data_IF_346142422765
#
_entry.id   IF_346142422765
#
_cell.length_a   1.000
_cell.length_b   1.000
_cell.length_c   1.000
_cell.angle_alpha   90.00
_cell.angle_beta   90.00
_cell.angle_gamma   90.00
#
_symmetry.space_group_name_H-M   'P 1'
#
loop_
_entity.id
_entity.type
_entity.pdbx_description
1 polymer ?
#
# COMPACT_ATOMS: atom_id res chain seq x y z
N UNK A 1 -29.54 7.74 4.71
CA UNK A 1 -28.77 7.49 5.69
C UNK A 1 -28.42 6.00 6.55
N UNK A 2 -29.84 5.20 6.41
CA UNK A 2 -29.36 3.60 6.65
C UNK A 2 -28.59 2.68 6.31
N UNK A 3 -28.51 2.68 4.60
CA UNK A 3 -27.60 2.07 3.57
C UNK A 3 -26.29 2.47 3.92
N UNK A 4 -26.21 3.86 3.29
CA UNK A 4 -24.59 4.24 3.90
C UNK A 4 -24.20 4.00 5.04
N UNK A 5 -24.73 3.67 6.22
CA UNK A 5 -24.55 3.69 7.66
C UNK A 5 -23.88 1.98 7.47
N UNK A 6 -24.68 0.53 6.73
CA UNK A 6 -24.21 -0.04 6.33
C UNK A 6 -22.51 -0.35 5.61
N UNK A 7 -22.72 0.41 4.52
CA UNK A 7 -21.20 0.51 3.60
C UNK A 7 -19.95 1.25 4.62
N UNK A 8 -20.61 2.01 5.07
CA UNK A 8 -18.98 3.08 6.17
C UNK A 8 -18.72 1.43 7.43
N UNK A 9 -19.71 0.84 7.56
CA UNK A 9 -20.00 -0.64 8.49
C UNK A 9 -19.16 -1.12 7.70
N UNK A 10 -19.46 -1.80 6.58
CA UNK A 10 -18.94 -2.93 6.06
C UNK A 10 -17.39 -2.77 5.65
N UNK A 11 -17.11 -1.24 5.60
CA UNK A 11 -16.03 -1.01 4.79
C UNK A 11 -14.57 -0.76 6.00
N UNK A 12 -15.55 -0.63 7.34
CA UNK A 12 -14.87 0.21 8.85
C UNK A 12 -14.62 -1.68 9.38
N UNK A 13 -15.64 -2.77 9.23
CA UNK A 13 -15.55 -3.87 9.75
C UNK A 13 -14.30 -4.30 9.11
N UNK A 14 -14.10 -4.38 7.17
CA UNK A 14 -12.72 -4.79 6.87
C UNK A 14 -11.71 -4.22 7.27
N UNK A 15 -11.58 -3.01 7.94
CA UNK A 15 -10.38 -1.92 7.82
C UNK A 15 -9.79 -2.12 9.44
N UNK A 16 -10.67 -3.02 10.22
CA UNK A 16 -10.53 -3.70 11.44
C UNK A 16 -9.68 -4.57 11.54
N UNK A 17 -8.99 -5.19 10.48
CA UNK A 17 -8.37 -6.71 10.24
C UNK A 17 -6.96 -5.63 10.84
N UNK A 18 -6.32 -5.73 11.53
CA UNK A 18 -5.02 -4.88 12.00
C UNK A 18 -3.88 -5.69 10.98
N UNK A 19 -2.77 -5.36 10.17
CA UNK A 19 -2.05 -5.71 10.02
C UNK A 19 -1.02 -6.04 11.46
N UNK A 20 -1.00 -6.85 11.83
CA UNK A 20 0.15 -7.54 12.83
C UNK A 20 1.10 -8.18 11.97
N UNK A 21 1.86 -6.94 11.61
CA UNK A 21 3.33 -7.26 10.72
C UNK A 21 3.73 -5.36 11.27
N UNK A 22 4.26 -5.10 12.49
CA UNK A 22 5.50 -4.04 12.17
C UNK A 22 6.90 -4.92 12.82
N UNK A 23 7.57 -5.19 11.82
CA UNK A 23 8.71 -5.56 12.21
C UNK A 23 9.63 -4.03 12.14
N UNK A 24 10.10 -3.91 13.41
CA UNK A 24 11.37 -2.46 13.11
C UNK A 24 12.55 -3.00 12.65
N UNK A 25 12.56 -1.45 11.11
CA UNK A 25 13.84 -1.65 10.58
C UNK A 25 14.94 -1.46 11.91
N UNK A 26 15.93 -1.56 11.91
CA UNK A 26 17.56 -1.36 12.45
C UNK A 26 17.83 -0.41 11.94
N UNK A 27 18.19 1.19 12.18
CA UNK A 27 18.91 2.05 11.29
C UNK A 27 20.14 2.39 12.42
N UNK A 28 20.81 1.52 11.94
CA UNK A 28 22.51 1.51 12.32
C UNK A 28 23.39 2.48 11.49
N UNK A 29 23.30 3.44 10.68
CA UNK A 29 23.60 3.50 9.41
C UNK A 29 23.75 5.38 9.59
N UNK A 30 24.39 5.89 10.64
CA UNK A 30 25.26 7.13 10.16
C UNK A 30 27.04 7.10 9.75
N UNK A 31 26.69 7.36 8.80
CA UNK A 31 28.63 7.53 8.29
C UNK A 31 29.14 8.73 9.10
N UNK A 32 30.47 8.41 9.52
CA UNK A 32 31.04 9.10 10.36
C UNK A 32 31.80 9.29 8.98
N UNK A 33 32.15 10.89 9.17
CA UNK A 33 33.13 11.93 8.32
C UNK A 33 34.69 11.29 8.62
N UNK A 34 35.98 10.99 7.58
CA UNK A 34 37.13 10.74 8.53
C UNK A 34 37.78 11.41 9.72
N UNK A 35 37.46 10.57 10.83
CA UNK A 35 38.76 10.93 11.62
C UNK A 35 39.81 9.32 12.13
N UNK A 36 40.77 9.70 12.19
CA UNK A 36 42.26 9.44 12.01
C UNK A 36 42.15 8.59 13.29
N UNK A 37 42.73 7.21 13.25
CA UNK A 37 43.09 6.21 14.00
C UNK A 37 42.52 4.94 14.84
N UNK A 38 42.91 3.89 14.34
CA UNK A 38 44.06 2.76 13.96
C UNK A 38 43.90 1.36 14.62
N UNK A 39 44.12 0.53 14.30
CA UNK A 39 44.08 -0.76 14.50
C UNK A 39 42.91 -1.72 15.32
N UNK A 40 42.07 -2.67 14.92
CA UNK A 40 42.37 -3.83 15.53
C UNK A 40 41.69 -4.85 14.41
N UNK A 41 42.61 -6.02 13.66
CA UNK A 41 42.48 -6.78 13.33
C UNK A 41 42.27 -8.26 14.15
N UNK A 42 41.42 -9.08 14.02
CA UNK A 42 41.14 -10.83 14.07
C UNK A 42 40.20 -11.26 13.22
N UNK A 43 39.70 -11.49 12.68
CA UNK A 43 39.71 -13.14 12.30
C UNK A 43 38.46 -13.77 12.63
N UNK A 44 37.69 -14.44 11.82
CA UNK A 44 37.62 -15.65 12.23
C UNK A 44 36.68 -16.06 10.49
N UNK A 45 37.49 -17.29 10.36
CA UNK A 45 37.12 -18.16 9.11
C UNK A 45 36.09 -19.40 9.52
N UNK A 46 35.16 -19.77 8.87
CA UNK A 46 34.92 -21.03 9.00
C UNK A 46 33.68 -21.48 7.76
N UNK A 47 34.37 -22.26 6.84
CA UNK A 47 33.47 -23.24 6.19
C UNK A 47 31.84 -23.33 6.52
N UNK A 48 31.52 -23.55 4.47
CA UNK A 48 31.00 -24.59 4.27
C UNK A 48 31.21 -24.61 3.07
N UNK A 49 31.67 -25.93 1.84
CA UNK A 49 31.47 -26.62 0.65
C UNK A 49 30.68 -27.47 0.96
N UNK A 50 29.76 -27.52 0.05
CA UNK A 50 28.86 -28.93 -0.73
C UNK A 50 28.73 -29.06 -2.37
N UNK A 51 29.58 -29.51 -2.67
CA UNK A 51 29.51 -29.78 -4.10
C UNK A 51 28.14 -30.77 -4.14
N UNK A 52 27.10 -31.59 -5.49
CA UNK A 52 27.07 -32.28 -6.17
C UNK A 52 26.51 -32.01 -6.96
N UNK A 53 27.51 -32.58 -8.13
CA UNK A 53 27.35 -32.48 -9.44
C UNK A 53 26.58 -33.73 -9.63
N UNK A 54 26.02 -33.86 -11.39
CA UNK A 54 25.44 -35.33 -11.79
C UNK A 54 23.64 -35.57 -11.81
N UNK A 55 23.28 -35.09 -13.18
CA UNK A 55 23.79 -35.84 -14.63
C UNK A 55 22.68 -35.11 -15.35
N UNK A 56 23.15 -35.18 -16.71
CA UNK A 56 22.23 -34.90 -18.18
C UNK A 56 20.85 -34.43 -18.53
N UNK A 57 21.10 -33.85 -19.13
CA UNK A 57 20.36 -34.11 -21.07
C UNK A 57 18.72 -33.85 -21.10
N UNK A 58 18.07 -33.50 -21.27
CA UNK A 58 17.60 -33.42 -22.87
C UNK A 58 17.58 -31.47 -23.44
N UNK A 59 17.65 -31.78 -25.00
CA UNK A 59 17.39 -30.52 -26.01
C UNK A 59 16.02 -29.83 -25.93
N UNK A 60 16.82 -28.87 -27.11
CA UNK A 60 16.51 -27.96 -27.94
C UNK A 60 15.19 -27.09 -28.15
N UNK A 61 15.60 -25.46 -28.04
CA UNK A 61 15.60 -24.43 -29.06
C UNK A 61 13.88 -24.04 -29.04
N UNK A 62 13.66 -22.71 -28.54
CA UNK A 62 13.15 -21.64 -29.08
C UNK A 62 13.45 -20.41 -28.77
N UNK A 63 14.58 -19.16 -29.80
CA UNK A 63 14.72 -18.28 -30.04
C UNK A 63 13.70 -17.55 -30.02
N UNK A 64 13.40 -16.54 -29.06
CA UNK A 64 12.62 -14.92 -29.26
C UNK A 64 13.47 -14.11 -28.74
N UNK A 65 13.72 -13.15 -29.17
CA UNK A 65 14.93 -12.05 -28.95
C UNK A 65 13.95 -11.08 -28.29
N UNK A 66 14.50 -10.56 -27.18
CA UNK A 66 13.55 -9.53 -26.93
C UNK A 66 15.07 -8.90 -26.13
N UNK A 67 14.74 -7.39 -27.36
CA UNK A 67 15.53 -6.25 -27.15
C UNK A 67 15.01 -4.72 -26.47
N UNK A 68 15.91 -4.94 -25.48
CA UNK A 68 15.44 -3.45 -24.57
C UNK A 68 16.10 -3.29 -23.29
N UNK A 69 17.61 -2.55 -23.38
CA UNK A 69 17.62 -1.51 -22.72
C UNK A 69 17.76 -1.73 -20.86
N UNK A 70 18.91 -2.15 -20.46
CA UNK A 70 19.80 -2.54 -19.21
C UNK A 70 20.91 -1.58 -19.05
N UNK A 71 20.99 -0.30 -19.03
CA UNK A 71 22.48 0.87 -19.37
C UNK A 71 23.24 -0.32 -18.28
N UNK A 72 24.03 -1.15 -18.45
CA UNK A 72 25.33 -1.26 -17.37
C UNK A 72 26.39 -0.22 -17.04
N UNK A 73 25.93 0.62 -15.79
CA UNK A 73 27.57 1.54 -15.82
C UNK A 73 28.22 0.21 -14.36
N UNK A 74 28.82 -0.33 -14.90
CA UNK A 74 30.61 -0.93 -14.44
C UNK A 74 31.32 0.32 -14.40
N UNK A 75 31.93 1.03 -13.83
CA UNK A 75 32.63 1.52 -13.68
C UNK A 75 33.94 0.97 -12.95
N UNK A 76 34.89 0.39 -14.58
CA UNK A 76 36.68 0.07 -14.17
C UNK A 76 37.62 0.85 -13.44
N UNK A 77 37.79 0.14 -12.57
CA UNK A 77 39.16 0.83 -11.74
C UNK A 77 39.98 0.34 -12.02
N UNK A 78 41.39 0.54 -13.32
CA UNK A 78 42.05 0.19 -13.24
C UNK A 78 43.22 0.60 -11.92
N UNK A 79 43.63 -0.22 -11.51
CA UNK A 79 45.02 0.30 -10.47
C UNK A 79 46.39 -0.52 -11.37
N UNK A 80 47.19 0.59 -11.23
CA UNK A 80 48.54 0.39 -11.79
C UNK A 80 49.15 -0.13 -10.55
N UNK A 81 49.80 -1.11 -11.07
CA UNK A 81 51.07 -1.80 -9.64
C UNK A 81 52.60 -1.07 -10.42
N UNK A 82 53.20 -0.69 -9.30
CA UNK A 82 54.69 -0.68 -9.74
C UNK A 82 55.75 -0.05 -8.25
N UNK A 83 56.91 -0.56 -8.21
CA UNK A 83 57.10 -1.03 -7.29
C UNK A 83 58.68 -0.07 -7.07
N UNK A 84 58.92 -0.41 -5.39
CA UNK A 84 59.49 -0.10 -4.44
C UNK A 84 60.46 1.56 -4.40
N UNK A 85 60.35 2.25 -3.81
CA UNK A 85 61.55 3.13 -2.89
C UNK A 85 61.26 3.18 -1.41
N UNK A 86 62.43 2.98 -0.48
CA UNK A 86 62.71 3.91 0.23
C UNK A 86 62.35 4.74 1.55
N UNK A 87 61.94 4.74 2.82
CA UNK A 87 61.25 5.87 3.62
C UNK A 87 62.92 6.71 4.07
N UNK A 88 61.67 8.22 3.72
CA UNK A 88 62.34 9.66 4.21
C UNK A 88 61.96 9.89 5.38
N UNK A 89 62.77 9.87 6.07
CA UNK A 89 62.69 10.27 7.89
C UNK A 89 62.94 12.29 7.51
N UNK A 90 61.88 12.58 7.67
CA UNK A 90 61.95 14.22 7.87
C UNK A 90 61.24 14.47 9.13
N UNK A 91 62.12 15.29 10.38
CA UNK A 91 62.03 16.28 11.46
C UNK A 91 60.39 17.10 11.40
N UNK A 92 59.70 16.55 12.33
CA UNK A 92 58.74 17.43 12.99
C UNK A 92 59.07 19.11 13.52
N UNK A 93 59.24 20.26 12.50
CA UNK A 93 59.26 21.46 13.33
C UNK A 93 58.13 22.40 13.02
N UNK A 94 58.25 22.38 14.89
CA UNK A 94 56.88 23.79 15.31
C UNK A 94 56.76 24.31 14.37
N UNK A 95 55.51 24.74 14.14
CA UNK A 95 55.00 25.68 12.94
C UNK A 95 53.28 26.46 13.12
N UNK A 96 53.27 27.32 13.47
CA UNK A 96 52.27 27.58 13.90
C UNK A 96 50.45 27.66 13.16
N UNK A 97 49.48 26.23 13.91
CA UNK A 97 48.53 26.41 12.83
C UNK A 97 47.44 27.71 12.05
N UNK A 98 47.65 28.09 10.80
CA UNK A 98 46.59 28.84 10.53
C UNK A 98 45.57 27.88 9.86
N UNK A 99 44.40 28.37 10.10
CA UNK A 99 42.80 28.03 10.03
C UNK A 99 42.48 28.10 8.74
N UNK A 100 42.25 26.77 8.29
CA UNK A 100 42.08 26.48 6.57
C UNK A 100 41.30 27.20 6.41
N UNK A 101 40.31 27.18 5.24
CA UNK A 101 39.48 27.94 4.77
C UNK A 101 38.55 26.53 4.41
N UNK A 102 36.94 26.03 5.04
CA UNK A 102 36.60 25.22 4.45
C UNK A 102 35.97 25.31 3.15
N UNK A 103 36.48 24.34 2.14
CA UNK A 103 36.17 24.52 0.94
C UNK A 103 34.41 24.87 0.51
N UNK A 104 33.55 25.65 0.27
CA UNK A 104 32.45 26.50 0.05
C UNK A 104 32.60 25.87 -1.86
N UNK A 105 31.46 24.36 -1.57
CA UNK A 105 31.33 23.81 -2.53
C UNK A 105 29.38 23.83 -2.41
N UNK A 106 28.94 24.88 -2.64
CA UNK A 106 27.86 24.81 -2.57
C UNK A 106 26.71 26.09 -3.49
N UNK A 107 26.08 26.21 -4.02
CA UNK A 107 24.99 26.49 -5.39
C UNK A 107 24.57 28.10 -3.99
N UNK A 108 25.14 29.49 -5.07
CA UNK A 108 24.64 30.43 -4.09
C UNK A 108 23.23 30.46 -3.56
N UNK A 109 23.20 29.86 -2.17
CA UNK A 109 22.28 30.26 -1.44
C UNK A 109 22.77 32.20 -0.77
N UNK A 110 21.94 33.05 -1.24
CA UNK A 110 22.73 34.33 -0.19
C UNK A 110 22.58 33.89 1.78
N UNK A 111 23.81 33.55 2.38
CA UNK A 111 23.59 34.08 4.02
C UNK A 111 22.51 34.84 4.21
N UNK A 112 21.72 35.29 4.18
CA UNK A 112 21.06 35.93 4.51
C UNK A 112 19.39 35.18 5.35
N UNK A 113 19.16 33.99 5.48
CA UNK A 113 18.10 32.95 5.75
C UNK A 113 18.78 32.16 7.01
N UNK A 114 20.01 32.78 7.63
CA UNK A 114 20.89 31.53 8.79
C UNK A 114 20.32 31.92 10.00
N UNK A 115 19.25 31.24 10.86
CA UNK A 115 18.65 31.66 12.31
C UNK A 115 19.61 31.31 12.94
N UNK A 116 20.07 31.97 14.15
CA UNK A 116 21.10 31.78 15.32
C UNK A 116 20.21 31.63 16.52
N UNK A 117 20.30 30.77 17.30
CA UNK A 117 19.89 30.33 18.52
C UNK A 117 21.23 29.89 19.73
N UNK A 118 20.89 30.89 20.46
CA UNK A 118 22.13 30.92 21.60
C UNK A 118 21.64 30.44 23.18
N UNK A 119 22.07 29.29 23.10
CA UNK A 119 21.67 28.93 25.30
C UNK A 119 23.38 29.31 25.62
N UNK A 120 22.94 30.04 26.78
CA UNK A 120 23.94 30.16 27.57
C UNK A 120 23.84 30.63 28.90
N UNK A 121 24.86 29.38 29.42
CA UNK A 121 24.51 28.91 30.97
C UNK A 121 26.15 29.00 31.34
N UNK A 122 25.72 29.04 32.65
CA UNK A 122 27.59 29.62 33.73
C UNK A 122 28.22 28.44 33.17
N UNK A 123 27.96 27.18 32.73
CA UNK A 123 28.80 26.12 32.46
C UNK A 123 28.97 25.56 30.86
N UNK A 124 27.90 26.14 30.08
CA UNK A 124 27.51 25.21 28.99
C UNK A 124 27.22 26.31 27.86
N UNK A 125 27.78 26.31 26.96
CA UNK A 125 27.10 27.37 25.38
C UNK A 125 27.45 26.57 24.28
N UNK A 126 25.51 26.82 24.04
CA UNK A 126 25.55 25.79 22.89
C UNK A 126 24.98 27.02 21.78
N UNK A 127 25.53 27.09 20.16
CA UNK A 127 24.97 27.94 19.32
C UNK A 127 24.29 26.73 18.50
N UNK A 128 23.29 27.21 18.00
CA UNK A 128 22.27 26.29 17.27
C UNK A 128 22.22 27.16 16.23
N UNK A 129 22.88 26.50 14.85
CA UNK A 129 22.47 27.11 13.36
C UNK A 129 21.87 26.02 12.55
N UNK A 130 20.73 26.95 11.89
CA UNK A 130 19.34 26.51 10.81
C UNK A 130 18.97 27.28 9.56
N UNK A 131 18.30 26.71 8.60
CA UNK A 131 17.69 28.13 8.07
C UNK A 131 16.81 28.10 8.43
N UNK A 132 16.19 29.21 8.07
CA UNK A 132 14.57 29.80 8.30
C UNK A 132 13.71 29.48 7.49
N UNK A 133 13.67 29.23 6.36
CA UNK A 133 12.70 29.10 5.87
C UNK A 133 13.07 27.66 4.71
N UNK A 134 12.43 26.74 4.57
CA UNK A 134 12.55 25.64 3.93
C UNK A 134 11.20 25.05 3.09
N UNK A 135 10.84 24.44 2.11
CA UNK A 135 10.31 23.45 1.11
C UNK A 135 9.56 21.84 1.73
N UNK A 136 8.36 21.80 1.51
CA UNK A 136 8.32 20.16 1.61
C UNK A 136 9.17 19.42 1.24
N UNK A 137 9.63 18.04 1.85
CA UNK A 137 10.58 17.66 0.84
C UNK A 137 12.21 17.81 1.18
N UNK A 138 12.34 19.37 1.59
CA UNK A 138 13.59 20.11 1.74
C UNK A 138 14.09 19.26 2.85
N UNK A 139 15.69 18.69 2.60
CA UNK A 139 16.77 18.45 3.65
C UNK A 139 16.80 20.21 5.00
N UNK A 140 15.92 19.79 6.20
CA UNK A 140 16.70 20.31 7.64
C UNK A 140 17.83 19.69 8.03
N UNK A 141 18.89 20.59 7.57
CA UNK A 141 19.90 20.60 8.52
C UNK A 141 19.86 21.57 9.93
N UNK A 142 20.23 20.67 10.49
CA UNK A 142 20.24 21.74 12.29
C UNK A 142 21.86 21.04 12.14
N UNK A 143 22.83 22.66 12.94
CA UNK A 143 24.19 22.33 13.81
C UNK A 143 23.72 22.75 14.75
N UNK A 144 24.61 22.26 15.94
CA UNK A 144 25.01 22.42 17.13
C UNK A 144 26.74 22.62 17.56
N UNK A 145 26.75 23.55 17.83
CA UNK A 145 27.90 24.42 18.55
C UNK A 145 27.99 24.27 19.84
N UNK A 146 28.78 23.35 20.31
CA UNK A 146 28.79 23.29 22.31
C UNK A 146 29.97 23.60 22.88
N UNK A 147 30.14 24.18 23.26
CA UNK A 147 30.88 24.97 24.00
C UNK A 147 31.41 24.55 26.06
N UNK A 148 32.23 23.73 26.10
CA UNK A 148 32.35 23.89 27.73
C UNK A 148 33.08 24.84 28.40
N UNK A 149 32.35 25.55 29.23
CA UNK A 149 32.86 26.71 29.62
C UNK A 149 33.85 26.18 31.57
N UNK A 150 33.50 24.89 31.99
CA UNK A 150 33.27 24.47 33.54
C UNK A 150 33.70 23.15 33.38
N UNK A 151 35.04 22.50 33.41
CA UNK A 151 35.19 21.14 34.15
C UNK A 151 34.55 20.31 32.86
N UNK A 152 34.44 19.36 32.77
CA UNK A 152 34.04 17.97 32.15
C UNK A 152 32.69 17.51 32.21
N UNK A 153 31.89 17.41 31.23
CA UNK A 153 30.68 16.99 31.24
C UNK A 153 31.01 15.42 30.50
N UNK A 154 30.44 14.39 30.43
CA UNK A 154 30.59 13.12 30.07
C UNK A 154 29.18 12.70 28.76
N UNK A 155 28.42 13.29 29.32
CA UNK A 155 27.27 13.61 28.23
C UNK A 155 25.95 14.14 28.19
N UNK A 156 25.66 14.74 26.87
CA UNK A 156 24.63 15.52 26.77
C UNK A 156 23.56 14.94 26.00
N UNK A 157 22.18 15.30 26.14
CA UNK A 157 21.11 14.81 26.01
C UNK A 157 20.57 15.83 25.43
N UNK A 158 20.37 15.73 24.02
CA UNK A 158 20.00 16.72 22.85
C UNK A 158 18.33 16.37 22.43
N UNK A 159 17.36 16.84 22.89
CA UNK A 159 16.36 17.14 22.38
C UNK A 159 15.73 18.24 21.60
N UNK A 160 14.34 17.91 20.45
CA UNK A 160 14.02 18.67 19.48
C UNK A 160 12.12 18.62 19.47
N UNK A 161 11.64 19.07 20.33
CA UNK A 161 10.32 19.04 20.18
C UNK A 161 9.75 20.54 19.06
N UNK A 162 8.97 20.06 17.70
CA UNK A 162 8.75 20.31 17.29
C UNK A 162 6.74 20.67 17.21
N UNK A 163 6.56 21.79 17.16
CA UNK A 163 4.61 22.33 16.99
C UNK A 163 4.45 23.05 15.60
N UNK A 164 3.32 22.34 15.48
CA UNK A 164 2.74 23.35 14.00
C UNK A 164 1.27 23.85 14.38
N UNK A 165 0.63 24.36 14.52
CA UNK A 165 -0.25 25.37 15.22
C UNK A 165 -0.59 25.17 17.06
N UNK A 166 0.45 25.02 17.57
CA UNK A 166 0.49 24.40 18.74
C UNK A 166 0.13 22.97 19.29
N UNK A 167 0.12 22.30 18.15
CA UNK A 167 0.35 21.04 18.31
C UNK A 167 1.74 20.10 18.06
N UNK A 168 2.01 19.45 18.55
CA UNK A 168 3.32 18.79 18.84
C UNK A 168 3.31 17.73 17.60
N UNK A 169 3.86 17.72 16.91
CA UNK A 169 3.76 17.21 15.27
C UNK A 169 4.79 16.38 15.53
N UNK A 170 6.46 16.32 16.03
CA UNK A 170 7.81 15.12 15.78
C UNK A 170 8.21 15.99 17.43
N UNK A 171 9.03 14.78 17.73
CA UNK A 171 10.14 14.80 18.92
C UNK A 171 10.73 14.10 18.61
N UNK A 172 12.58 14.96 18.28
CA UNK A 172 13.66 14.11 18.68
C UNK A 172 14.39 13.99 20.12
N UNK A 173 14.74 12.69 20.67
CA UNK A 173 15.47 12.44 21.39
C UNK A 173 16.89 11.65 21.42
N UNK A 174 18.42 12.38 21.52
CA UNK A 174 19.24 12.08 21.38
C UNK A 174 20.51 11.91 22.05
N UNK A 175 20.96 11.17 22.56
CA UNK A 175 21.67 11.37 24.06
C UNK A 175 23.34 11.00 23.18
N UNK A 176 24.02 12.08 23.54
CA UNK A 176 25.69 12.60 22.71
C UNK A 176 26.95 11.72 23.94
N UNK A 177 27.03 10.36 23.48
CA UNK A 177 27.86 9.94 24.67
C UNK A 177 29.49 10.64 24.16
N UNK A 178 29.76 11.93 24.38
CA UNK A 178 30.75 12.48 24.14
C UNK A 178 31.42 12.69 25.24
N UNK A 179 32.88 12.78 25.45
CA UNK A 179 33.50 13.48 26.58
C UNK A 179 33.78 15.44 26.07
N UNK A 180 32.60 16.52 26.60
CA UNK A 180 33.12 17.70 26.60
C UNK A 180 34.29 18.15 27.50
N UNK A 181 35.46 18.50 27.20
CA UNK A 181 36.31 18.95 27.76
C UNK A 181 36.18 20.89 27.62
N UNK A 182 36.71 21.39 29.35
CA UNK A 182 36.78 23.07 29.23
C UNK A 182 37.62 23.67 28.50
N UNK A 183 36.43 24.67 27.85
CA UNK A 183 37.42 25.48 26.71
C UNK A 183 36.91 24.67 25.30
N UNK A 184 36.61 23.56 25.23
CA UNK A 184 36.51 22.73 23.87
C UNK A 184 35.64 22.59 23.08
N UNK A 185 35.17 23.53 21.78
CA UNK A 185 33.97 22.98 21.14
C UNK A 185 33.94 22.42 20.29
N UNK A 186 32.69 21.20 20.50
CA UNK A 186 32.56 20.39 19.48
C UNK A 186 30.99 20.60 18.80
N UNK A 187 31.67 20.27 17.16
CA UNK A 187 30.42 20.64 16.48
C UNK A 187 29.83 18.83 16.14
N UNK A 188 28.28 19.21 16.39
CA UNK A 188 27.44 18.04 15.80
C UNK A 188 26.79 18.68 14.92
N UNK A 189 26.02 17.89 13.56
CA UNK A 189 24.81 18.20 13.27
C UNK A 189 24.18 16.79 12.65
N UNK A 190 22.65 17.39 12.35
CA UNK A 190 21.69 16.34 12.27
C UNK A 190 20.70 16.73 11.27
N UNK A 191 21.33 15.55 10.25
CA UNK A 191 20.28 16.32 9.03
C UNK A 191 19.06 15.36 9.00
N UNK A 192 17.62 15.80 8.59
CA UNK A 192 16.89 15.22 8.07
C UNK A 192 15.82 15.70 6.89
N UNK A 193 15.20 14.84 6.30
CA UNK A 193 14.57 15.37 5.29
C UNK A 193 12.93 16.07 6.00
N UNK A 194 12.42 16.95 5.54
CA UNK A 194 10.89 17.28 5.86
C UNK A 194 10.16 16.09 4.92
N UNK A 195 9.17 15.15 5.17
CA UNK A 195 8.14 14.72 4.34
C UNK A 195 7.23 15.81 3.43
N UNK A 196 7.18 15.48 2.24
CA UNK A 196 6.71 16.01 1.20
C UNK A 196 5.21 16.68 1.48
N UNK A 197 4.50 15.68 2.16
CA UNK A 197 3.12 16.23 2.72
C UNK A 197 2.90 17.13 3.95
N UNK A 198 4.25 17.88 4.06
CA UNK A 198 4.29 18.89 5.33
C UNK A 198 3.54 19.96 5.16
N UNK A 199 2.83 20.58 5.77
CA UNK A 199 1.85 21.37 5.77
C UNK A 199 2.72 22.82 5.38
N UNK A 200 2.36 23.42 4.47
CA UNK A 200 2.98 25.21 4.41
C UNK A 200 2.41 26.17 5.75
N UNK A 201 3.32 26.67 6.36
CA UNK A 201 2.88 27.32 7.58
C UNK A 201 4.23 27.94 8.51
N UNK A 202 4.01 28.55 9.38
CA UNK A 202 5.15 28.21 10.54
C UNK A 202 5.24 27.19 11.45
N UNK A 203 6.37 26.95 12.25
CA UNK A 203 6.52 25.76 12.80
C UNK A 203 7.74 26.16 13.89
N UNK A 204 7.58 26.17 14.99
CA UNK A 204 8.14 26.57 16.34
C UNK A 204 8.98 25.52 17.09
N UNK A 205 10.42 25.33 16.66
CA UNK A 205 11.32 24.48 17.49
C UNK A 205 11.14 24.50 18.82
N UNK A 206 11.58 23.94 20.10
CA UNK A 206 11.87 23.43 21.19
C UNK A 206 13.13 22.95 21.17
N UNK A 207 14.39 23.64 21.26
CA UNK A 207 15.25 23.17 21.66
C UNK A 207 15.65 22.73 23.15
N UNK A 208 15.69 21.07 23.45
CA UNK A 208 15.84 20.84 24.95
C UNK A 208 17.68 20.31 25.19
N UNK A 209 18.44 20.83 25.99
CA UNK A 209 19.36 20.52 26.06
C UNK A 209 19.77 19.84 27.81
N UNK A 210 20.36 18.74 27.92
CA UNK A 210 19.98 18.28 29.24
C UNK A 210 21.71 17.40 29.41
N UNK A 211 22.30 18.26 29.97
CA UNK A 211 23.65 17.76 30.77
C UNK A 211 23.36 16.41 31.63
N UNK A 212 24.39 15.50 31.48
CA UNK A 212 24.13 14.57 32.63
C UNK A 212 24.30 14.99 34.43
N UNK A 213 23.41 15.02 34.29
CA UNK A 213 23.15 15.26 36.82
C UNK A 213 22.78 16.80 36.53
N UNK A 214 22.33 17.54 35.27
CA UNK A 214 21.77 19.00 35.47
C UNK A 214 20.81 19.28 35.03
N UNK A 215 20.38 20.12 35.24
CA UNK A 215 19.10 20.90 34.61
C UNK A 215 18.97 20.97 33.19
N UNK A 216 17.57 20.71 32.47
CA UNK A 216 16.88 20.74 31.26
C UNK A 216 16.94 22.54 30.66
N UNK A 217 17.98 22.96 29.95
CA UNK A 217 18.68 24.31 29.19
C UNK A 217 17.17 23.85 27.82
N UNK A 218 16.22 25.31 27.79
CA UNK A 218 15.48 25.16 26.76
C UNK A 218 15.52 26.70 25.91
N UNK A 219 15.16 26.25 24.45
CA UNK A 219 15.56 27.50 23.49
C UNK A 219 14.30 27.12 22.50
N UNK A 220 13.71 28.16 21.69
CA UNK A 220 13.06 27.97 21.07
C UNK A 220 13.40 29.06 19.60
N UNK A 221 13.07 28.14 19.08
CA UNK A 221 12.75 29.34 17.41
C UNK A 221 11.85 28.87 16.47
N UNK A 222 11.37 29.79 15.33
CA UNK A 222 10.54 29.77 14.43
C UNK A 222 11.38 29.35 13.15
N UNK A 223 10.68 28.71 12.54
CA UNK A 223 10.96 28.35 11.05
C UNK A 223 9.81 28.44 10.00
N UNK A 224 9.92 28.74 8.83
CA UNK A 224 8.48 28.89 7.83
C UNK A 224 8.79 27.95 6.71
N UNK A 225 7.98 27.24 6.50
CA UNK A 225 7.67 25.97 5.67
C UNK A 225 6.93 26.61 4.12
N UNK A 226 7.42 26.95 3.44
CA UNK A 226 7.19 27.94 2.33
C UNK A 226 6.18 26.90 1.57
N UNK A 227 5.06 26.35 0.53
CA UNK A 227 4.82 26.05 -0.31
C UNK A 227 5.44 25.70 -1.40
N UNK A 228 5.45 24.44 -2.06
CA UNK A 228 6.09 23.58 -3.10
C UNK A 228 4.40 23.13 -4.35
N UNK A 229 5.22 23.64 -5.61
CA UNK A 229 4.31 23.24 -6.95
C UNK A 229 3.95 21.98 -6.15
N UNK A 230 5.01 20.87 -5.83
CA UNK A 230 4.72 19.39 -5.45
C UNK A 230 3.50 19.28 -4.69
N UNK A 231 3.38 20.46 -3.84
CA UNK A 231 2.58 20.17 -2.65
C UNK A 231 1.26 20.35 -3.15
N UNK A 232 0.98 21.73 -3.78
CA UNK A 232 0.09 21.95 -4.22
C UNK A 232 -0.69 21.06 -5.16
N UNK A 233 0.20 20.40 -6.01
CA UNK A 233 -0.40 19.58 -7.06
C UNK A 233 -0.94 18.05 -6.20
N UNK A 234 -0.07 17.77 -4.99
CA UNK A 234 -0.40 16.81 -4.26
C UNK A 234 -2.17 16.85 -3.36
N UNK A 235 -2.07 18.13 -3.07
CA UNK A 235 -3.77 18.62 -2.10
C UNK A 235 -4.37 18.89 -3.41
N UNK A 236 -4.45 19.31 -4.74
CA UNK A 236 -4.97 18.95 -5.88
C UNK A 236 -5.54 17.75 -6.53
N UNK A 237 -4.90 16.89 -6.13
CA UNK A 237 -5.19 15.53 -6.71
C UNK A 237 -5.83 14.80 -5.43
N UNK A 238 -5.98 15.11 -4.14
CA UNK A 238 -6.87 14.47 -3.05
C UNK A 238 -8.25 14.89 -3.28
N UNK A 239 -7.82 16.43 -3.37
CA UNK A 239 -9.62 16.99 -3.19
C UNK A 239 -10.08 16.49 -4.46
N UNK A 240 -9.30 16.13 -5.76
CA UNK A 240 -10.35 15.06 -6.89
C UNK A 240 -10.25 14.06 -6.83
N UNK A 241 -10.09 13.32 -5.99
CA UNK A 241 -10.12 12.31 -5.31
C UNK A 241 -11.52 12.34 -4.18
N UNK A 242 -11.64 13.16 -3.29
CA UNK A 242 -12.59 13.64 -2.53
C UNK A 242 -13.82 13.40 -3.22
N UNK A 243 -13.88 14.50 -4.14
CA UNK A 243 -14.72 14.98 -4.84
C UNK A 243 -15.35 13.79 -6.38
N UNK A 244 -14.35 12.64 -6.56
CA UNK A 244 -14.88 11.66 -7.11
C UNK A 244 -15.53 10.79 -6.32
N UNK A 245 -14.90 10.44 -5.06
CA UNK A 245 -15.48 9.20 -4.37
C UNK A 245 -16.92 10.15 -3.91
N UNK A 246 -17.07 11.42 -3.20
CA UNK A 246 -18.69 11.78 -3.15
C UNK A 246 -19.44 11.62 -4.53
N UNK A 247 -18.88 11.89 -6.01
CA UNK A 247 -19.91 11.73 -7.17
C UNK A 247 -20.08 10.22 -6.96
N UNK A 248 -18.88 9.17 -6.98
CA UNK A 248 -19.45 8.06 -7.04
C UNK A 248 -20.29 7.70 -6.06
N UNK A 249 -20.48 7.94 -4.63
CA UNK A 249 -21.36 7.63 -3.66
C UNK A 249 -22.77 8.35 -4.23
N UNK A 250 -23.19 9.63 -4.11
CA UNK A 250 -24.32 10.04 -5.18
C UNK A 250 -24.94 9.52 -5.93
N UNK A 251 -23.87 8.93 -7.33
CA UNK A 251 -24.56 8.60 -8.13
C UNK A 251 -24.58 6.71 -8.22
N UNK A 252 -23.79 6.87 -6.76
CA UNK A 252 -23.49 4.97 -6.79
C UNK A 252 -25.04 4.39 -7.05
N UNK A 253 -26.17 4.56 -6.50
CA UNK A 253 -27.40 3.60 -6.53
C UNK A 253 -27.68 3.65 -8.04
N UNK A 254 -27.44 4.79 -9.32
CA UNK A 254 -28.03 4.75 -10.35
C UNK A 254 -26.76 3.78 -10.73
N UNK A 255 -25.47 3.95 -10.51
CA UNK A 255 -24.40 2.61 -11.41
C UNK A 255 -24.75 1.51 -10.82
N UNK A 256 -25.27 0.95 -9.47
CA UNK A 256 -25.27 -0.01 -9.40
C UNK A 256 -26.61 -0.76 -9.66
N UNK A 257 -27.55 0.30 -10.26
CA UNK A 257 -28.92 -0.21 -10.97
C UNK A 257 -28.06 -1.01 -12.28
N UNK A 258 -27.61 0.68 -12.64
CA UNK A 258 -27.19 0.09 -14.56
C UNK A 258 -26.23 -1.41 -14.27
N UNK A 259 -25.41 -1.39 -13.49
CA UNK A 259 -24.41 -2.97 -13.00
C UNK A 259 -24.94 -4.21 -13.14
N UNK A 260 -25.85 -3.95 -12.32
CA UNK A 260 -26.96 -4.81 -11.70
C UNK A 260 -28.33 -5.14 -12.74
N UNK A 261 -28.64 -4.86 -13.80
CA UNK A 261 -29.48 -5.02 -14.71
C UNK A 261 -28.49 -5.64 -15.92
N UNK A 262 -27.10 -5.30 -15.96
CA UNK A 262 -25.87 -5.40 -17.21
C UNK A 262 -25.72 -7.01 -16.64
N UNK A 263 -25.05 -7.10 -15.02
CA UNK A 263 -24.99 -8.03 -14.64
C UNK A 263 -25.91 -9.53 -14.20
N UNK A 264 -27.11 -8.99 -14.17
CA UNK A 264 -28.68 -10.00 -14.45
C UNK A 264 -28.37 -10.73 -16.00
N UNK A 265 -28.23 -10.05 -17.25
CA UNK A 265 -28.66 -10.47 -18.55
C UNK A 265 -27.03 -10.77 -19.08
N UNK A 266 -26.05 -10.87 -18.10
CA UNK A 266 -24.96 -11.89 -18.37
C UNK A 266 -25.36 -13.12 -18.26
N UNK A 267 -24.61 -14.28 -19.35
CA UNK A 267 -24.38 -15.63 -18.93
C UNK A 267 -23.27 -15.83 -17.53
N UNK A 268 -24.14 -17.31 -16.95
CA UNK A 268 -23.28 -17.89 -15.79
C UNK A 268 -21.79 -18.03 -16.08
N UNK A 269 -21.12 -18.12 -17.56
CA UNK A 269 -19.72 -18.08 -17.70
C UNK A 269 -19.31 -16.71 -18.08
N UNK A 270 -20.22 -15.96 -18.47
CA UNK A 270 -19.65 -14.46 -18.29
C UNK A 270 -19.23 -13.58 -17.23
N UNK A 271 -20.38 -14.05 -16.23
CA UNK A 271 -20.26 -13.84 -15.20
C UNK A 271 -18.88 -13.80 -13.76
N UNK A 272 -18.19 -15.30 -14.12
CA UNK A 272 -16.98 -15.91 -13.74
C UNK A 272 -15.95 -15.06 -14.81
N UNK A 273 -16.18 -14.76 -15.67
CA UNK A 273 -14.75 -13.78 -16.07
C UNK A 273 -14.90 -12.57 -16.24
N UNK A 274 -16.13 -11.78 -16.08
CA UNK A 274 -15.99 -10.45 -15.43
C UNK A 274 -15.43 -10.72 -13.62
N UNK A 275 -16.11 -11.53 -12.80
CA UNK A 275 -15.60 -11.08 -11.70
C UNK A 275 -13.91 -11.69 -11.57
N UNK A 276 -13.17 -12.21 -12.58
CA UNK A 276 -11.84 -12.51 -12.77
C UNK A 276 -11.07 -11.39 -13.22
N UNK A 277 -12.02 -9.91 -14.14
CA UNK A 277 -11.12 -9.33 -14.62
C UNK A 277 -11.24 -8.16 -13.02
N UNK A 278 -12.41 -8.20 -12.80
CA UNK A 278 -12.22 -7.48 -11.43
C UNK A 278 -11.73 -7.81 -10.60
N UNK A 279 -11.03 -8.57 -10.54
CA UNK A 279 -10.29 -9.30 -9.26
C UNK A 279 -8.93 -9.32 -10.14
N UNK A 280 -8.34 -8.90 -11.21
CA UNK A 280 -7.00 -8.44 -11.61
C UNK A 280 -6.94 -7.39 -11.13
N UNK A 281 -7.92 -6.57 -11.36
CA UNK A 281 -7.52 -5.03 -11.49
C UNK A 281 -7.39 -5.24 -9.39
N UNK A 282 -8.29 -5.71 -8.71
CA UNK A 282 -7.93 -5.80 -7.49
C UNK A 282 -6.15 -6.10 -7.27
N UNK A 283 -5.97 -7.14 -7.95
CA UNK A 283 -4.46 -7.66 -7.68
C UNK A 283 -3.63 -6.60 -8.04
N UNK A 284 -3.54 -5.91 -8.90
CA UNK A 284 -2.65 -4.50 -10.22
C UNK A 284 -2.54 -3.44 -8.43
N UNK A 285 -3.55 -3.40 -8.16
CA UNK A 285 -3.91 -2.06 -6.88
C UNK A 285 -2.98 -2.66 -5.77
N UNK A 286 -3.23 -3.92 -5.33
CA UNK A 286 -2.94 -4.73 -4.56
C UNK A 286 -1.16 -4.54 -4.33
N UNK A 287 -0.78 -4.72 -5.70
CA UNK A 287 0.58 -4.82 -5.92
C UNK A 287 1.38 -3.22 -6.20
N UNK A 288 0.31 -2.58 -6.30
CA UNK A 288 1.26 -1.30 -5.98
C UNK A 288 0.96 -0.64 -4.78
N UNK A 289 0.21 -1.40 -4.16
CA UNK A 289 0.11 -0.54 -2.54
C UNK A 289 1.94 -1.47 -1.78
N UNK A 290 2.10 -2.03 -2.31
CA UNK A 290 3.17 -2.63 -1.69
C UNK A 290 2.81 -4.30 -1.17
N UNK A 291 1.38 -4.89 -1.18
CA UNK A 291 0.83 -5.84 -0.36
C UNK A 291 0.99 -7.07 -1.68
N UNK A 292 2.62 -7.62 -1.96
CA UNK A 292 2.94 -8.63 -2.60
C UNK A 292 2.12 -9.80 -2.46
N UNK A 293 2.50 -10.50 -1.05
CA UNK A 293 1.67 -11.82 -0.77
C UNK A 293 0.05 -11.60 -0.91
N UNK A 294 -1.04 -10.45 -0.61
CA UNK A 294 -2.38 -10.27 -0.69
C UNK A 294 -2.27 -10.78 -2.61
N UNK A 295 -1.19 -9.63 -2.80
CA UNK A 295 -1.32 -9.72 -4.46
C UNK A 295 -1.91 -10.96 -5.33
N UNK A 296 -0.62 -11.79 -4.64
CA UNK A 296 -0.34 -13.07 -5.66
C UNK A 296 -1.37 -14.34 -5.19
N UNK A 297 -2.32 -13.91 -3.81
CA UNK A 297 -3.30 -14.71 -3.36
C UNK A 297 -4.34 -14.29 -4.39
N UNK A 298 -4.87 -13.26 -4.83
CA UNK A 298 -5.50 -12.84 -5.75
C UNK A 298 -5.31 -13.39 -6.57
N UNK A 299 -4.02 -12.93 -7.57
CA UNK A 299 -4.04 -13.59 -8.58
C UNK A 299 -4.30 -15.06 -8.60
N UNK A 300 -3.94 -16.10 -7.97
CA UNK A 300 -4.12 -17.26 -7.75
C UNK A 300 -5.82 -17.09 -8.12
N UNK A 301 -7.04 -16.80 -7.26
CA UNK A 301 -7.83 -17.06 -7.08
C UNK A 301 -8.90 -16.31 -8.43
N UNK A 302 -8.04 -15.37 -9.15
CA UNK A 302 -8.66 -14.94 -10.32
C UNK A 302 -7.82 -16.16 -11.62
N UNK A 303 -7.53 -16.72 -11.48
CA UNK A 303 -6.84 -18.14 -11.62
C UNK A 303 -7.94 -19.08 -11.95
N UNK A 304 -8.16 -19.35 -10.54
CA UNK A 304 -9.54 -20.28 -10.55
C UNK A 304 -10.76 -19.81 -11.08
N UNK A 305 -11.14 -18.54 -10.81
CA UNK A 305 -12.24 -17.59 -11.29
C UNK A 305 -12.32 -18.08 -12.76
N UNK A 306 -11.01 -17.46 -13.88
CA UNK A 306 -10.90 -17.97 -15.15
C UNK A 306 -11.15 -19.81 -15.59
N UNK A 307 -10.66 -20.24 -14.99
CA UNK A 307 -11.23 -21.48 -15.21
C UNK A 307 -12.07 -21.92 -15.04
N UNK A 308 -12.80 -21.83 -14.21
CA UNK A 308 -14.15 -21.94 -13.79
C UNK A 308 -15.35 -21.34 -14.92
N UNK A 309 -14.82 -20.16 -15.45
CA UNK A 309 -15.40 -19.36 -15.94
C UNK A 309 -15.46 -20.19 -17.98
N UNK A 310 -14.22 -20.81 -18.08
CA UNK A 310 -14.12 -21.32 -19.27
C UNK A 310 -14.92 -22.72 -18.96
N UNK A 311 -14.56 -23.70 -18.29
CA UNK A 311 -15.37 -24.42 -18.02
C UNK A 311 -16.95 -24.30 -17.98
N UNK A 312 -17.28 -23.42 -17.80
CA UNK A 312 -18.72 -23.30 -17.48
C UNK A 312 -19.42 -22.63 -19.00
N UNK A 313 -18.59 -21.98 -19.74
CA UNK A 313 -18.61 -21.81 -20.89
C UNK A 313 -18.47 -23.10 -22.04
N UNK A 314 -18.27 -24.04 -21.98
CA UNK A 314 -17.82 -25.52 -22.35
C UNK A 314 -18.91 -26.32 -22.34
N UNK A 315 -19.24 -25.94 -20.84
CA UNK A 315 -20.39 -27.15 -20.34
C UNK A 315 -22.11 -26.34 -21.33
N UNK A 316 -21.81 -24.73 -21.36
CA UNK A 316 -23.12 -24.39 -22.07
C UNK A 316 -23.12 -24.29 -23.26
N UNK A 317 -22.03 -24.53 -24.14
CA UNK A 317 -21.63 -24.84 -25.74
C UNK A 317 -22.22 -26.45 -26.10
N UNK A 318 -21.98 -27.09 -24.93
CA UNK A 318 -22.27 -28.75 -25.26
C UNK A 318 -23.62 -29.16 -24.91
N UNK A 319 -24.02 -28.74 -23.87
CA UNK A 319 -25.56 -28.75 -23.61
C UNK A 319 -26.33 -27.72 -23.19
N UNK A 320 -26.94 -26.84 -23.81
CA UNK A 320 -27.32 -25.46 -24.07
C UNK A 320 -29.03 -25.75 -23.07
N UNK A 321 -29.16 -26.86 -22.84
CA UNK A 321 -30.60 -27.07 -21.55
C UNK A 321 -29.93 -27.43 -20.22
N UNK A 322 -29.43 -27.85 -20.20
CA UNK A 322 -28.58 -28.36 -18.98
C UNK A 322 -28.82 -27.12 -17.71
N UNK A 323 -29.94 -27.11 -17.15
CA UNK A 323 -30.57 -26.53 -15.86
C UNK A 323 -30.73 -24.72 -15.83
N UNK A 324 -31.25 -24.63 -15.00
CA UNK A 324 -31.44 -22.90 -14.97
C UNK A 324 -30.22 -22.51 -14.61
N UNK A 325 -29.98 -21.08 -14.77
CA UNK A 325 -28.95 -20.27 -14.57
C UNK A 325 -28.63 -20.89 -13.50
N UNK A 326 -29.64 -20.88 -12.52
CA UNK A 326 -28.75 -20.64 -10.79
C UNK A 326 -28.14 -21.53 -10.16
N UNK A 327 -28.56 -23.02 -11.23
CA UNK A 327 -27.57 -24.25 -10.68
C UNK A 327 -26.74 -24.00 -11.04
N UNK A 328 -26.47 -24.14 -12.52
CA UNK A 328 -25.06 -23.93 -13.19
C UNK A 328 -24.02 -22.73 -12.12
N UNK A 329 -24.51 -21.75 -11.95
CA UNK A 329 -23.79 -21.23 -11.35
C UNK A 329 -23.61 -21.63 -9.62
N UNK A 330 -24.02 -22.61 -8.98
CA UNK A 330 -23.83 -22.79 -7.32
C UNK A 330 -23.42 -24.60 -7.81
N UNK A 331 -22.90 -25.22 -9.00
CA UNK A 331 -22.27 -26.14 -9.00
C UNK A 331 -20.90 -25.45 -9.38
N UNK A 332 -20.58 -24.06 -10.51
CA UNK A 332 -19.34 -23.18 -11.06
C UNK A 332 -18.80 -23.05 -9.34
N UNK A 333 -19.35 -22.71 -8.14
CA UNK A 333 -19.14 -22.07 -6.69
C UNK A 333 -18.62 -23.56 -6.05
N UNK A 334 -19.15 -24.68 -6.24
CA UNK A 334 -18.94 -25.68 -5.56
C UNK A 334 -17.53 -26.13 -5.87
N UNK A 335 -16.90 -26.20 -7.25
CA UNK A 335 -16.11 -26.56 -8.22
C UNK A 335 -15.30 -25.53 -7.72
N UNK A 336 -15.41 -24.20 -7.77
CA UNK A 336 -14.65 -23.30 -7.35
C UNK A 336 -14.33 -23.42 -5.85
N UNK A 337 -14.60 -23.54 -4.50
CA UNK A 337 -14.57 -23.89 -3.57
C UNK A 337 -13.33 -25.29 -3.89
N UNK A 338 -13.51 -25.97 -4.44
CA UNK A 338 -13.15 -27.66 -4.50
C UNK A 338 -11.52 -27.28 -4.91
N UNK A 339 -11.42 -26.16 -5.83
CA UNK A 339 -10.17 -25.95 -6.50
C UNK A 339 -9.04 -24.87 -5.63
N UNK A 340 -9.91 -24.12 -4.58
CA UNK A 340 -9.35 -23.07 -3.46
C UNK A 340 -8.84 -24.03 -2.47
N UNK A 341 -9.83 -24.96 -1.94
CA UNK A 341 -9.01 -26.00 -0.96
C UNK A 341 -8.21 -26.94 -1.16
N UNK A 342 -7.94 -27.22 -2.77
CA UNK A 342 -7.26 -28.07 -2.98
C UNK A 342 -5.79 -27.11 -2.83
N UNK A 343 -5.94 -25.58 -2.66
CA UNK A 343 -4.58 -24.89 -2.63
C UNK A 343 -4.43 -24.34 -1.29
N UNK A 344 -5.12 -25.16 -0.40
CA UNK A 344 -4.76 -24.91 1.22
C UNK A 344 -3.71 -24.50 1.57
N UNK A 345 -2.10 -24.28 0.62
CA UNK A 345 -0.99 -23.94 1.56
C UNK A 345 -1.31 -22.36 1.11
N UNK A 346 -2.44 -21.97 0.26
CA UNK A 346 -2.04 -20.45 0.25
C UNK A 346 -3.24 -19.67 0.43
N UNK A 347 -4.11 -20.44 1.13
CA UNK A 347 -5.90 -19.55 1.18
C UNK A 347 -5.86 -20.80 2.60
N UNK A 348 -6.61 -19.89 3.73
CA UNK A 348 -7.04 -20.52 4.92
C UNK A 348 -8.51 -21.37 4.80
N UNK A 349 -8.45 -22.48 5.46
CA UNK A 349 -9.66 -23.72 5.09
C UNK A 349 -10.77 -22.91 5.16
N UNK A 350 -11.16 -21.84 6.23
CA UNK A 350 -12.38 -21.40 6.32
C UNK A 350 -13.29 -20.74 5.01
N UNK A 351 -11.97 -20.23 4.07
CA UNK A 351 -12.36 -19.05 3.09
C UNK A 351 -13.02 -20.46 1.79
N UNK A 352 -12.45 -22.15 1.52
CA UNK A 352 -13.29 -22.48 0.69
C UNK A 352 -14.20 -23.12 1.58
N UNK A 353 -14.51 -23.42 2.83
CA UNK A 353 -15.67 -23.82 3.27
C UNK A 353 -16.41 -22.63 3.13
N UNK A 354 -16.78 -21.75 3.40
CA UNK A 354 -18.00 -20.71 3.51
C UNK A 354 -17.96 -20.71 1.64
N UNK A 355 -17.36 -20.47 0.55
CA UNK A 355 -17.91 -20.64 -0.52
C UNK A 355 -18.74 -21.98 -0.84
N UNK A 356 -18.14 -23.32 -0.17
CA UNK A 356 -18.91 -24.54 -0.80
C UNK A 356 -20.06 -24.33 0.03
N UNK A 357 -20.19 -23.96 1.54
CA UNK A 357 -21.68 -23.58 1.79
C UNK A 357 -22.61 -23.18 1.03
N UNK A 358 -21.76 -21.70 0.54
CA UNK A 358 -23.20 -20.86 -0.50
C UNK A 358 -22.86 -21.33 -1.59
N UNK A 359 -22.19 -21.74 -2.55
CA UNK A 359 -22.57 -22.99 -3.41
C UNK A 359 -24.08 -24.24 -3.31
N UNK A 360 -23.77 -25.05 -2.52
CA UNK A 360 -24.82 -25.69 -1.55
C UNK A 360 -25.85 -25.10 -1.68
N UNK A 361 -26.41 -23.70 -0.74
CA UNK A 361 -27.63 -22.96 -0.41
C UNK A 361 -28.21 -22.64 -1.96
N UNK A 362 -26.85 -22.27 -3.40
CA UNK A 362 -27.49 -21.54 -4.32
C UNK A 362 -28.12 -22.98 -5.30
N UNK A 363 -27.63 -24.44 -5.11
CA UNK A 363 -28.16 -25.33 -5.90
C UNK A 363 -29.32 -25.81 -5.45
N UNK A 364 -29.78 -25.72 -3.48
CA UNK A 364 -30.67 -26.02 -3.29
C UNK A 364 -31.48 -25.50 -3.55
N UNK A 365 -31.64 -23.71 -3.14
CA UNK A 365 -32.70 -22.39 -3.68
C UNK A 365 -32.97 -22.90 -5.46
N UNK A 366 -31.94 -23.25 -6.11
CA UNK A 366 -32.41 -23.54 -7.86
C UNK A 366 -33.38 -24.72 -8.05
N UNK A 367 -32.91 -25.55 -6.78
CA UNK A 367 -33.79 -27.28 -6.98
C UNK A 367 -35.29 -26.88 -6.36
N UNK A 368 -35.26 -25.80 -5.30
CA UNK A 368 -37.00 -25.90 -4.75
C UNK A 368 -37.61 -24.97 -5.73
N UNK A 369 -36.71 -23.98 -6.68
CA UNK A 369 -37.05 -22.97 -7.40
C UNK A 369 -37.91 -23.97 -8.60
N UNK A 370 -37.12 -24.86 -9.22
CA UNK A 370 -37.73 -25.55 -10.16
C UNK A 370 -38.78 -26.68 -9.70
N UNK A 371 -38.52 -27.11 -8.35
CA UNK A 371 -40.25 -27.42 -7.80
C UNK A 371 -41.14 -26.95 -7.63
N UNK A 372 -41.09 -25.76 -7.53
CA UNK A 372 -42.13 -24.95 -7.30
C UNK A 372 -42.85 -24.22 -8.46
N UNK A 373 -41.86 -24.46 -9.23
CA UNK A 373 -42.40 -24.09 -11.08
C UNK A 373 -43.54 -25.41 -11.72
N UNK A 374 -42.76 -26.54 -11.42
CA UNK A 374 -43.46 -27.72 -11.90
C UNK A 374 -44.82 -28.27 -11.03
N UNK A 375 -45.01 -28.00 -10.20
CA UNK A 375 -45.88 -27.57 -9.26
C UNK A 375 -47.22 -26.73 -9.20
N UNK A 376 -46.62 -25.68 -10.18
CA UNK A 376 -47.60 -24.53 -10.64
C UNK A 376 -48.00 -24.50 -12.08
N UNK A 377 -47.34 -25.52 -12.81
CA UNK A 377 -48.15 -25.70 -13.88
C UNK A 377 -48.93 -27.02 -14.14
N UNK A 378 -48.28 -27.50 -13.15
CA UNK A 378 -49.56 -28.85 -12.87
C UNK A 378 -50.89 -28.64 -12.34
N UNK A 379 -50.43 -27.25 -11.47
CA UNK A 379 -51.65 -26.86 -11.31
C UNK A 379 -52.92 -26.16 -12.03
N UNK A 380 -52.46 -25.36 -13.25
CA UNK A 380 -52.78 -24.56 -14.29
C UNK A 380 -53.48 -25.54 -15.13
N UNK A 381 -52.40 -26.59 -15.42
CA UNK A 381 -52.92 -27.98 -16.43
C UNK A 381 -54.00 -28.42 -15.61
N UNK A 382 -54.40 -28.88 -14.79
CA UNK A 382 -55.61 -29.08 -13.87
C UNK A 382 -56.40 -28.06 -13.91
N UNK A 383 -56.38 -26.63 -13.82
CA UNK A 383 -57.29 -25.87 -13.91
C UNK A 383 -57.89 -25.43 -15.33
N UNK A 384 -57.26 -25.73 -16.05
CA UNK A 384 -57.17 -25.35 -17.70
C UNK A 384 -58.15 -26.90 -18.16
N UNK A 385 -57.90 -27.78 -17.60
CA UNK A 385 -58.93 -29.15 -17.45
C UNK A 385 -60.32 -28.81 -16.85
N UNK A 386 -60.86 -27.62 -16.26
CA UNK A 386 -61.91 -26.91 -15.92
C UNK A 386 -62.62 -27.29 -17.50
N UNK A 387 -64.10 -27.88 -16.93
CA UNK A 387 -65.04 -28.17 -18.19
C UNK A 387 -64.68 -27.23 -19.30
N UNK A 388 -64.31 -27.81 -20.78
CA UNK A 388 -64.53 -28.07 -22.31
C UNK A 388 -65.54 -26.56 -22.35
N UNK A 389 -64.94 -25.38 -22.59
CA UNK A 389 -65.77 -24.36 -23.53
C UNK A 389 -66.96 -25.16 -23.77
N UNK A 390 -68.73 -24.80 -23.15
CA UNK A 390 -69.72 -24.65 -23.40
C UNK A 390 -70.28 -24.06 -24.94
N UNK A 391 -69.70 -25.36 -26.22
CA UNK A 391 -70.20 -24.35 -27.75
C UNK A 391 -71.16 -23.52 -27.66
N UNK A 392 -70.58 -22.27 -27.83
CA UNK A 392 -71.11 -20.76 -27.85
C UNK A 392 -72.23 -20.77 -29.54
N UNK A 393 -73.27 -21.01 -29.43
CA UNK A 393 -74.03 -21.07 -30.66
C UNK A 393 -74.42 -19.45 -30.79
N UNK A 394 -73.98 -19.10 -31.67
CA UNK A 394 -74.93 -17.88 -32.44
C UNK A 394 -75.43 -17.83 -33.20
N UNK A 395 -76.81 -18.04 -32.68
CA UNK A 395 -78.06 -18.14 -33.06
C UNK A 395 -78.78 -17.24 -34.24
N UNK A 396 -77.87 -15.91 -34.49
CA UNK A 396 -78.80 -14.65 -35.50
C UNK A 396 -78.31 -13.72 -35.22
N UNK A 397 -77.83 -13.15 -36.10
CA UNK A 397 -77.51 -11.54 -35.87
C UNK A 397 -78.67 -10.08 -35.90
N UNK A 398 -79.33 -9.48 -35.01
CA UNK A 398 -79.93 -8.76 -35.21
C UNK A 398 -79.62 -7.35 -35.54
N UNK A 399 -79.74 -5.89 -35.96
CA UNK A 399 -79.37 -4.83 -36.00
C UNK A 399 -79.02 -4.10 -34.48
N UNK A 400 -79.23 -4.67 -33.54
CA UNK A 400 -79.26 -4.10 -32.04
C UNK A 400 -77.64 -5.07 -31.90
N UNK A 401 -77.09 -5.91 -32.61
CA UNK A 401 -76.38 -7.13 -31.36
C UNK A 401 -76.50 -8.62 -32.34
N UNK A 402 -75.37 -9.23 -31.70
CA UNK A 402 -76.01 -10.75 -31.76
C UNK A 402 -76.30 -11.35 -30.11
N UNK A 403 -77.08 -12.24 -31.31
CA UNK A 403 -78.18 -13.33 -30.01
C UNK A 403 -77.46 -14.53 -29.23
N UNK A 404 -76.50 -14.26 -28.56
CA UNK A 404 -75.54 -15.75 -28.01
C UNK A 404 -76.27 -16.53 -26.82
N UNK A 405 -76.58 -17.91 -27.48
CA UNK A 405 -76.96 -18.67 -26.20
C UNK A 405 -75.95 -19.84 -25.86
N UNK A 406 -76.35 -20.14 -24.54
CA UNK A 406 -75.07 -20.69 -23.59
C UNK A 406 -75.49 -22.25 -23.44
N UNK A 407 -75.76 -23.66 -24.33
CA UNK A 407 -75.72 -24.78 -24.38
C UNK A 407 -75.16 -25.49 -23.16
N UNK A 408 -76.01 -25.55 -21.95
CA UNK A 408 -75.06 -26.54 -21.37
C UNK A 408 -75.35 -27.76 -21.62
N UNK A 409 -73.91 -28.47 -21.42
CA UNK A 409 -73.81 -29.85 -21.72
C UNK A 409 -74.37 -30.53 -20.86
N UNK A 410 -75.12 -31.47 -21.14
CA UNK A 410 -76.07 -32.46 -20.35
C UNK A 410 -74.29 -33.48 -19.68
N UNK A 411 -74.81 -33.73 -18.18
CA UNK A 411 -73.66 -34.54 -17.83
C UNK A 411 -73.70 -36.03 -18.06
#
# INVERSE_FOLDING_TARGET
MRRLLWIILIIGVLSFVPPAFGYPVPWDNMETGPSFLQDKVESTVAWTSFSADVVKDTRSSASLGYSSLYGDFQGRFDVPSGPHATPLSTSLSSGEGTLLPVPETGTGRSSEDIQKVVINETDLSVVILLNGTYAPGDPIRVDFFITNKVGTVKEIEIGLDVYYLGIKVFSYQHPSWREYSEGNTIHIYHESRLPTITPPGRYRLVFKITPAGRDTSVASTEITVAPSATWFMLVLAFMGLLVGAVYVVIHYDRYIKRLRGIYAGLSTSQKFILSAVVGVTVAIFMLTAGAENFANNVAILVYYLLLVGVLSLWVEYFKPQWGGSCTQLGVGVVFLAGLVYLSREIFTVYFPMSLFVLGMILVGMAFRRNEFRRLRHRKEDKVSASPRIVEIEIVGETEEGFIIFRKKGED
#
